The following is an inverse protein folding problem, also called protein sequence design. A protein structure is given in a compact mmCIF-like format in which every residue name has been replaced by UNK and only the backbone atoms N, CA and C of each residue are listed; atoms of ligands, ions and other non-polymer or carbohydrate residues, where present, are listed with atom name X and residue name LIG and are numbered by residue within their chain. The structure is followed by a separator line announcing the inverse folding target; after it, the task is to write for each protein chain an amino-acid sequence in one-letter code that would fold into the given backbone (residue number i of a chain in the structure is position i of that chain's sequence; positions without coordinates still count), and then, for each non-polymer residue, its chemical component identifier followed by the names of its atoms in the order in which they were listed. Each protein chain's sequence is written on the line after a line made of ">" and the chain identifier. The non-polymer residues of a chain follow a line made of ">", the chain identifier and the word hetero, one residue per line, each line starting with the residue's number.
data_IF_389320626022
#
_entry.id   IF_389320626022
#
_cell.length_a   1.000
_cell.length_b   1.000
_cell.length_c   1.000
_cell.angle_alpha   90.00
_cell.angle_beta   90.00
_cell.angle_gamma   90.00
#
_symmetry.space_group_name_H-M   'P 1'
#
loop_
_entity.id
_entity.type
_entity.pdbx_description
1 polymer ?
#
# COMPACT_ATOMS: atom_id res chain seq x y z
N UNK A 1 6.22 17.20 -40.26
CA UNK A 1 5.55 15.40 -40.16
C UNK A 1 5.71 14.20 -38.70
N UNK A 2 4.83 14.54 -37.86
CA UNK A 2 4.52 13.70 -36.96
C UNK A 2 3.53 14.21 -36.31
N UNK A 3 2.47 13.66 -36.28
CA UNK A 3 0.96 14.14 -36.40
C UNK A 3 0.98 13.00 -34.84
N UNK A 4 1.22 13.59 -33.33
CA UNK A 4 1.21 13.27 -32.54
C UNK A 4 -0.71 13.02 -32.26
N UNK A 5 -1.41 11.93 -32.34
CA UNK A 5 -2.93 12.14 -32.15
C UNK A 5 -2.63 12.70 -31.14
N UNK A 6 -4.18 13.48 -30.56
CA UNK A 6 -5.08 13.58 -29.63
C UNK A 6 -4.67 12.90 -28.76
N UNK A 7 -5.03 11.88 -28.88
CA UNK A 7 -5.31 10.11 -28.31
C UNK A 7 -3.70 10.09 -27.22
N UNK A 8 -2.81 10.20 -27.99
CA UNK A 8 -1.18 10.01 -27.28
C UNK A 8 -1.18 11.47 -26.36
N UNK A 9 -1.41 12.83 -26.91
CA UNK A 9 -0.95 13.57 -25.82
C UNK A 9 -1.91 13.45 -24.52
N UNK A 10 -3.38 13.12 -24.62
CA UNK A 10 -4.22 12.92 -23.48
C UNK A 10 -3.57 11.51 -22.99
N UNK A 11 -3.08 10.78 -23.21
CA UNK A 11 -2.57 9.56 -22.42
C UNK A 11 -1.34 10.41 -21.61
N UNK A 12 -0.40 10.73 -22.44
CA UNK A 12 0.65 11.69 -21.60
C UNK A 12 -0.23 12.65 -20.58
N UNK A 13 -0.88 13.46 -20.67
CA UNK A 13 -1.88 14.15 -19.94
C UNK A 13 -1.94 13.58 -18.68
N UNK A 14 -2.59 12.41 -18.74
CA UNK A 14 -3.31 11.53 -17.94
C UNK A 14 -2.30 10.58 -16.67
N UNK A 15 -1.00 10.58 -17.38
CA UNK A 15 0.39 9.89 -16.98
C UNK A 15 1.40 11.45 -15.71
N UNK A 16 0.90 12.60 -15.65
CA UNK A 16 1.16 13.54 -15.25
C UNK A 16 0.43 13.56 -14.25
N UNK A 17 -1.03 13.33 -14.12
CA UNK A 17 -1.91 13.81 -13.12
C UNK A 17 -2.05 12.95 -11.65
N UNK A 18 -1.22 11.97 -11.74
CA UNK A 18 -1.30 10.91 -10.69
C UNK A 18 -0.37 10.80 -10.25
N UNK A 19 -0.06 10.59 -9.09
CA UNK A 19 0.81 10.47 -7.92
C UNK A 19 0.70 8.60 -7.65
N UNK A 20 1.78 8.33 -7.81
CA UNK A 20 2.44 6.57 -7.33
C UNK A 20 2.74 6.05 -6.03
N UNK A 21 2.58 5.42 -5.09
CA UNK A 21 2.40 5.46 -3.78
C UNK A 21 3.96 3.74 -3.73
N UNK A 22 4.50 3.79 -3.53
CA UNK A 22 5.18 3.02 -3.39
C UNK A 22 5.60 2.63 -1.51
N UNK A 23 5.43 1.47 -1.07
CA UNK A 23 5.27 1.60 0.26
C UNK A 23 4.92 -0.28 -0.08
N UNK A 24 5.43 -0.59 1.21
CA UNK A 24 5.50 -2.52 1.41
C UNK A 24 4.21 -2.60 2.23
N UNK A 25 3.36 -3.48 1.83
CA UNK A 25 1.89 -3.90 2.31
C UNK A 25 2.32 -3.64 3.83
N UNK A 26 1.19 -3.67 4.73
CA UNK A 26 1.18 -3.79 6.34
C UNK A 26 0.33 -5.15 6.42
N UNK A 27 0.91 -5.55 7.51
CA UNK A 27 0.68 -7.24 8.59
C UNK A 27 -1.20 -6.46 8.68
N UNK A 28 -1.75 -7.60 8.06
CA UNK A 28 -2.90 -7.50 8.09
C UNK A 28 -3.56 -7.90 9.52
N UNK A 29 -4.06 -7.59 10.24
CA UNK A 29 -4.31 -6.87 11.65
C UNK A 29 -5.44 -8.92 12.18
N UNK A 30 -6.02 -8.95 11.32
CA UNK A 30 -7.07 -10.24 11.01
C UNK A 30 -5.92 -11.28 11.16
N UNK A 31 -4.72 -11.73 10.56
CA UNK A 31 -4.45 -12.56 10.27
C UNK A 31 -2.39 -12.21 10.97
N UNK A 32 -2.09 -13.65 11.69
CA UNK A 32 -1.07 -13.56 11.87
C UNK A 32 0.30 -13.52 10.80
N UNK A 33 0.12 -14.08 9.88
CA UNK A 33 1.00 -14.21 8.75
C UNK A 33 1.81 -12.58 8.34
N UNK A 34 2.85 -13.17 7.71
CA UNK A 34 4.12 -11.78 7.43
C UNK A 34 4.65 -11.95 6.30
N UNK A 35 4.05 -13.51 5.17
CA UNK A 35 4.64 -13.81 4.07
C UNK A 35 4.47 -12.40 2.58
N UNK A 36 2.77 -11.90 2.96
CA UNK A 36 2.51 -10.68 2.30
C UNK A 36 3.50 -9.12 2.53
N UNK A 37 3.95 -8.84 3.56
CA UNK A 37 4.54 -7.78 3.83
C UNK A 37 5.92 -7.46 3.59
N UNK A 38 7.06 -8.69 2.57
CA UNK A 38 8.08 -8.91 2.63
C UNK A 38 8.79 -8.20 0.76
N UNK A 39 7.44 -7.64 0.37
CA UNK A 39 7.81 -6.93 -1.11
C UNK A 39 7.29 -5.83 -1.17
N UNK A 40 7.66 -5.00 -1.70
CA UNK A 40 7.36 -3.43 -2.48
C UNK A 40 6.09 -3.73 -3.31
N UNK A 41 5.59 -2.47 -2.86
CA UNK A 41 4.60 -2.87 -4.19
C UNK A 41 4.16 -1.28 -4.36
N UNK A 42 4.10 -0.90 -5.98
CA UNK A 42 3.76 0.75 -6.63
C UNK A 42 1.84 0.17 -6.29
N UNK A 43 1.13 1.06 -6.15
CA UNK A 43 -0.30 1.37 -6.34
C UNK A 43 -0.27 2.51 -6.97
N UNK A 44 -1.56 2.87 -8.00
CA UNK A 44 -1.93 4.14 -8.34
C UNK A 44 -2.62 4.71 -7.29
N UNK A 45 -2.52 6.05 -6.82
CA UNK A 45 -3.58 6.81 -5.91
C UNK A 45 -5.38 6.65 -7.15
N UNK A 46 -6.32 6.76 -6.44
CA UNK A 46 -7.64 7.01 -6.91
C UNK A 46 -7.84 8.58 -7.44
N UNK A 47 -8.14 8.54 -8.56
CA UNK A 47 -9.10 9.94 -9.55
C UNK A 47 -10.17 9.61 -9.21
N UNK A 48 -10.51 10.84 -8.38
CA UNK A 48 -11.49 11.73 -8.41
C UNK A 48 -12.67 11.29 -8.97
N UNK A 49 -12.93 12.05 -10.56
CA UNK A 49 -13.10 11.41 -11.61
C UNK A 49 -13.94 10.23 -12.04
N UNK A 50 -12.61 9.42 -12.41
CA UNK A 50 -12.80 7.78 -12.50
C UNK A 50 -13.21 6.73 -11.56
N UNK A 51 -12.94 7.08 -10.44
CA UNK A 51 -13.70 6.36 -9.67
C UNK A 51 -14.50 5.36 -9.35
N UNK A 52 -14.99 4.91 -8.89
CA UNK A 52 -16.02 3.97 -8.62
C UNK A 52 -17.40 4.67 -8.68
N UNK A 53 -18.33 4.30 -9.61
CA UNK A 53 -19.85 4.69 -9.41
C UNK A 53 -20.40 3.62 -9.50
N UNK A 54 -21.95 3.71 -9.31
CA UNK A 54 -22.91 2.76 -9.25
C UNK A 54 -23.75 2.63 -10.46
N UNK A 55 -24.01 1.49 -11.15
CA UNK A 55 -24.35 1.72 -12.68
C UNK A 55 -26.01 1.23 -12.51
N UNK A 56 -26.55 2.53 -12.69
CA UNK A 56 -28.36 2.70 -12.54
C UNK A 56 -29.09 1.19 -13.27
N UNK A 57 -28.43 0.28 -14.05
CA UNK A 57 -29.22 -0.39 -14.61
C UNK A 57 -29.07 -1.96 -13.48
N UNK A 58 -27.83 -2.48 -13.07
CA UNK A 58 -28.13 -3.49 -12.32
C UNK A 58 -27.06 -3.51 -11.06
N UNK A 59 -27.10 -2.14 -10.31
CA UNK A 59 -25.79 -1.62 -9.04
C UNK A 59 -24.64 -2.07 -8.98
N UNK A 60 -24.16 -2.30 -10.02
CA UNK A 60 -22.99 -2.76 -10.42
C UNK A 60 -21.64 -1.61 -9.96
N UNK A 61 -21.06 -2.09 -9.41
CA UNK A 61 -19.76 -0.57 -9.34
C UNK A 61 -18.69 -0.82 -10.51
N UNK A 62 -19.48 0.27 -11.36
CA UNK A 62 -18.37 0.51 -12.45
C UNK A 62 -17.44 1.65 -12.32
N UNK A 63 -16.05 1.58 -13.10
CA UNK A 63 -15.32 2.69 -12.95
C UNK A 63 -14.90 2.71 -14.18
N UNK A 64 -13.93 4.14 -14.49
CA UNK A 64 -13.41 4.54 -15.91
C UNK A 64 -11.89 4.31 -15.90
N UNK A 65 -11.31 4.12 -14.62
CA UNK A 65 -9.93 3.73 -14.29
C UNK A 65 -9.20 2.05 -14.74
N UNK A 66 -8.41 2.35 -15.69
CA UNK A 66 -7.56 1.66 -16.30
C UNK A 66 -6.85 0.90 -14.86
N UNK A 67 -5.92 1.61 -14.50
CA UNK A 67 -4.74 1.61 -13.36
C UNK A 67 -5.57 0.73 -12.32
N UNK A 68 -6.51 1.02 -11.67
CA UNK A 68 -6.85 0.66 -10.43
C UNK A 68 -6.63 -0.73 -9.99
N UNK A 69 -6.41 -1.43 -11.30
CA UNK A 69 -6.12 -2.66 -10.94
C UNK A 69 -4.94 -3.17 -10.59
N UNK A 70 -3.90 -2.61 -11.16
CA UNK A 70 -2.65 -1.89 -11.55
C UNK A 70 -1.93 -1.99 -10.41
N UNK A 71 -1.12 -3.55 -10.07
CA UNK A 71 -0.36 -3.56 -8.79
C UNK A 71 1.12 -4.66 -8.96
N UNK A 72 1.99 -3.66 -8.79
CA UNK A 72 3.37 -4.25 -9.22
C UNK A 72 4.40 -4.57 -8.49
N UNK A 73 4.70 -5.71 -8.37
CA UNK A 73 5.53 -5.98 -7.01
C UNK A 73 7.07 -6.05 -7.56
N UNK A 74 7.41 -5.60 -6.61
CA UNK A 74 9.41 -5.15 -6.62
C UNK A 74 9.83 -6.27 -5.31
N UNK A 75 11.31 -6.90 -5.43
CA UNK A 75 11.65 -7.16 -4.13
C UNK A 75 12.50 -6.17 -3.30
N UNK A 76 13.10 -5.33 -3.58
CA UNK A 76 13.56 -3.70 -2.94
C UNK A 76 13.18 -2.08 -3.54
N UNK A 77 13.24 -1.39 -2.64
CA UNK A 77 12.84 -0.23 -2.64
C UNK A 77 13.42 0.56 -3.89
N UNK A 78 14.73 0.41 -4.09
CA UNK A 78 15.62 1.14 -5.06
C UNK A 78 14.83 0.90 -6.83
N UNK A 79 14.59 -0.33 -6.82
CA UNK A 79 14.31 -1.04 -7.79
C UNK A 79 13.01 -0.59 -8.43
N UNK A 80 11.45 0.00 -7.36
CA UNK A 80 10.62 0.11 -7.70
C UNK A 80 10.48 1.93 -8.03
N UNK A 81 11.48 2.42 -6.87
CA UNK A 81 12.12 4.14 -7.33
C UNK A 81 12.68 4.00 -9.25
N UNK A 82 13.41 3.32 -9.67
CA UNK A 82 14.05 3.32 -11.02
C UNK A 82 13.18 3.00 -11.75
N UNK A 83 12.02 2.42 -11.32
CA UNK A 83 11.46 1.65 -12.29
C UNK A 83 10.32 3.15 -12.21
N UNK A 84 9.54 3.51 -11.58
CA UNK A 84 9.00 4.76 -11.16
C UNK A 84 9.43 6.10 -12.48
N UNK A 85 10.72 6.45 -11.83
CA UNK A 85 11.63 7.43 -12.43
C UNK A 85 11.62 7.08 -14.26
N UNK A 86 11.73 5.87 -14.43
CA UNK A 86 11.89 5.17 -16.12
C UNK A 86 10.73 5.62 -16.54
N UNK A 87 9.16 5.52 -16.08
CA UNK A 87 7.96 5.74 -16.75
C UNK A 87 8.18 7.26 -16.90
N UNK A 88 8.36 8.04 -15.82
CA UNK A 88 8.57 9.86 -15.53
C UNK A 88 6.95 9.87 -14.96
N UNK A 89 6.91 8.69 -13.54
CA UNK A 89 5.56 8.88 -13.03
C UNK A 89 5.90 9.61 -11.54
N UNK A 90 5.28 10.45 -11.15
CA UNK A 90 5.20 11.51 -9.72
C UNK A 90 4.97 10.36 -8.92
N UNK A 91 6.11 10.17 -7.75
CA UNK A 91 5.49 9.03 -6.91
C UNK A 91 6.41 9.84 -5.39
N UNK A 92 5.49 8.79 -4.08
CA UNK A 92 6.05 9.17 -3.03
C UNK A 92 6.17 7.73 -2.13
N UNK A 93 7.26 7.63 -1.50
CA UNK A 93 7.51 6.55 -0.66
C UNK A 93 7.09 6.48 0.62
N UNK A 94 6.32 5.17 1.04
CA UNK A 94 5.78 5.29 2.77
C UNK A 94 6.87 4.22 3.28
N UNK A 95 7.10 4.88 3.72
CA UNK A 95 8.44 3.69 4.85
C UNK A 95 7.85 2.53 5.61
N UNK A 96 8.23 1.54 5.40
CA UNK A 96 7.78 0.44 5.85
C UNK A 96 7.45 0.63 7.89
N UNK A 97 6.61 0.82 8.88
CA UNK A 97 6.94 0.74 10.39
C UNK A 97 7.50 -1.16 10.74
N UNK A 98 8.19 -0.77 11.13
CA UNK A 98 9.00 -2.17 11.96
C UNK A 98 8.02 -2.24 13.14
N UNK A 99 7.93 -3.47 13.37
CA UNK A 99 7.79 -3.97 14.58
C UNK A 99 8.56 -4.05 15.70
N UNK A 100 8.86 -3.21 16.78
CA UNK A 100 9.69 -3.27 17.93
C UNK A 100 9.73 -4.56 18.56
N UNK A 101 11.20 -5.06 18.77
CA UNK A 101 11.04 -6.46 19.04
C UNK A 101 11.07 -6.02 20.57
N UNK A 102 10.37 -6.67 21.00
CA UNK A 102 10.40 -7.04 22.53
C UNK A 102 10.61 -8.21 23.33
N UNK A 103 11.28 -8.17 24.41
CA UNK A 103 11.44 -9.64 25.04
C UNK A 103 10.65 -10.26 25.73
N UNK A 104 9.81 -11.26 25.92
CA UNK A 104 9.16 -11.89 26.17
C UNK A 104 9.82 -13.00 26.97
N UNK A 105 9.24 -12.86 28.20
CA UNK A 105 9.84 -13.94 29.20
C UNK A 105 8.57 -14.44 30.15
N UNK A 106 8.29 -16.17 29.77
CA UNK A 106 7.55 -16.80 30.40
C UNK A 106 6.92 -16.29 32.00
N UNK A 107 8.25 -16.36 32.53
CA UNK A 107 9.06 -16.26 33.72
C UNK A 107 8.15 -14.86 34.38
N UNK A 108 8.06 -13.70 33.88
CA UNK A 108 7.50 -12.04 33.95
C UNK A 108 6.01 -12.29 34.23
N UNK A 109 5.45 -13.36 33.98
CA UNK A 109 3.64 -13.70 34.44
C UNK A 109 3.92 -14.47 35.60
N UNK A 110 4.70 -14.67 36.53
CA UNK A 110 4.79 -15.29 37.72
C UNK A 110 5.71 -14.48 39.22
N UNK A 111 6.29 -13.23 38.55
CA UNK A 111 7.26 -12.13 39.04
C UNK A 111 6.51 -11.95 40.57
N UNK A 112 7.16 -12.17 41.85
CA UNK A 112 6.84 -11.54 43.10
C UNK A 112 6.89 -10.38 43.05
N UNK A 113 5.53 -9.66 43.85
CA UNK A 113 5.16 -8.00 43.76
C UNK A 113 5.02 -8.17 45.18
N UNK A 114 6.06 -7.25 45.96
CA UNK A 114 5.74 -7.24 47.37
C UNK A 114 4.65 -6.14 48.16
N UNK A 115 4.05 -5.54 47.30
CA UNK A 115 2.97 -4.32 47.67
C UNK A 115 1.48 -5.51 47.30
N UNK A 116 0.41 -4.11 46.63
CA UNK A 116 -0.81 -4.65 46.61
C UNK A 116 -0.15 -5.01 44.84
N UNK A 117 -1.02 -5.53 44.42
CA UNK A 117 -0.92 -6.28 42.91
C UNK A 117 -1.74 -5.13 41.79
N UNK A 118 -1.27 -4.54 40.91
CA UNK A 118 -2.02 -3.29 40.13
C UNK A 118 -3.03 -4.40 39.17
N UNK A 119 -2.93 -5.89 39.04
CA UNK A 119 -3.71 -6.54 37.97
C UNK A 119 -3.53 -8.28 38.07
N UNK A 120 -4.68 -9.03 38.56
CA UNK A 120 -4.41 -10.14 38.43
C UNK A 120 -4.73 -10.81 37.27
N UNK A 121 -3.55 -11.45 37.05
CA UNK A 121 -3.35 -11.95 35.60
C UNK A 121 -3.61 -13.41 35.47
N UNK A 122 -4.85 -13.43 34.61
CA UNK A 122 -5.42 -14.42 34.24
C UNK A 122 -4.61 -14.83 32.65
N UNK A 123 -4.98 -16.34 33.03
CA UNK A 123 -3.91 -17.06 31.78
C UNK A 123 -4.18 -16.23 30.11
#
# INVERSE_FOLDING_TARGET
>A
MFMLSMSTLFLVLLLLERSVRIFQPSKPATQSGKNGTRHWRIDFDILEDGNRWENPLMGWSSSADYQQALQIKFATKQSAIQFAEKQGWSYYVQEPKPVKFVKKSYADNYKYFPGKLPLIKTK
#
